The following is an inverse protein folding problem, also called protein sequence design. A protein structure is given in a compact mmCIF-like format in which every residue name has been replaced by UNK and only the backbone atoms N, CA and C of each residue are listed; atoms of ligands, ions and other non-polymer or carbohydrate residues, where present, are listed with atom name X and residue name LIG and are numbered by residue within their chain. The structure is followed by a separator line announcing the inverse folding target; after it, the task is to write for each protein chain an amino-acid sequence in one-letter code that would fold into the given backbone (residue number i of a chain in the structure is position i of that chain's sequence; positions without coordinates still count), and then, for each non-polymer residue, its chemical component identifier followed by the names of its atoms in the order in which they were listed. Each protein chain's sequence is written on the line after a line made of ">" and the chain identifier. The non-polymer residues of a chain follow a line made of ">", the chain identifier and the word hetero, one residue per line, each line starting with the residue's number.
data_IF_003428779520
#
_entry.id   IF_003428779520
#
_cell.length_a   1.000
_cell.length_b   1.000
_cell.length_c   1.000
_cell.angle_alpha   90.00
_cell.angle_beta   90.00
_cell.angle_gamma   90.00
#
_symmetry.space_group_name_H-M   'P 1'
#
loop_
_entity.id
_entity.type
_entity.pdbx_description
1 polymer ?
#
# COMPACT_ATOMS: atom_id res chain seq x y z
N UNK A 1 7.10 14.30 15.35
CA UNK A 1 7.87 13.95 14.55
C UNK A 1 7.39 12.88 13.63
N UNK A 2 7.30 12.78 12.23
CA UNK A 2 6.83 11.94 10.95
C UNK A 2 5.38 12.09 11.46
N UNK A 3 4.66 12.37 10.06
CA UNK A 3 3.27 12.05 9.48
C UNK A 3 3.82 11.40 8.21
N UNK A 4 2.09 11.39 7.66
CA UNK A 4 1.88 10.39 5.89
C UNK A 4 1.12 10.17 5.32
N UNK A 5 0.88 9.35 4.12
CA UNK A 5 -0.34 9.06 3.27
C UNK A 5 -0.55 7.77 4.32
N UNK A 6 -0.58 7.19 5.62
CA UNK A 6 0.03 6.25 6.13
C UNK A 6 -1.30 4.87 6.04
N UNK A 7 -1.04 3.86 5.77
CA UNK A 7 -0.94 2.66 6.15
C UNK A 7 0.40 2.68 6.73
N UNK A 8 0.44 2.82 8.23
CA UNK A 8 1.29 2.25 9.10
C UNK A 8 1.02 1.15 9.48
N UNK A 9 1.90 0.17 8.79
CA UNK A 9 1.57 -1.39 9.24
C UNK A 9 2.73 -1.19 10.29
N UNK A 10 1.59 -1.60 11.57
CA UNK A 10 2.55 -1.67 12.49
C UNK A 10 1.31 -2.18 13.67
N UNK A 11 0.66 -3.16 13.77
CA UNK A 11 -0.22 -4.16 14.98
C UNK A 11 -1.60 -3.14 14.89
N UNK A 12 -2.65 -3.34 14.06
CA UNK A 12 -4.15 -3.23 13.93
C UNK A 12 -4.97 -4.09 14.87
N UNK A 13 -5.64 -3.84 15.17
CA UNK A 13 -7.20 -4.47 15.65
C UNK A 13 -7.89 -5.21 14.97
N UNK A 14 -8.20 -6.08 14.26
CA UNK A 14 -8.93 -6.18 12.62
C UNK A 14 -9.98 -6.27 12.33
N UNK A 15 -11.17 -6.45 13.27
CA UNK A 15 -12.47 -6.85 13.16
C UNK A 15 -13.38 -5.89 12.05
N UNK A 16 -12.91 -4.77 11.51
CA UNK A 16 -13.91 -3.85 10.28
C UNK A 16 -12.81 -3.23 9.19
N UNK A 17 -11.20 -3.87 9.61
CA UNK A 17 -10.53 -3.21 8.50
C UNK A 17 -10.96 -3.75 7.42
N UNK A 18 -10.72 -5.32 7.18
CA UNK A 18 -11.20 -6.15 6.28
C UNK A 18 -12.37 -6.11 5.56
N UNK A 19 -13.61 -5.64 5.62
CA UNK A 19 -14.85 -5.47 5.68
C UNK A 19 -14.77 -3.93 4.25
N UNK A 20 -14.17 -3.48 5.38
CA UNK A 20 -14.04 -1.96 4.31
C UNK A 20 -13.15 -2.05 3.13
N UNK A 21 -11.86 -3.09 2.89
CA UNK A 21 -11.09 -3.04 2.03
C UNK A 21 -11.23 -3.58 0.70
N UNK A 22 -12.57 -4.81 0.78
CA UNK A 22 -13.14 -4.97 -0.62
C UNK A 22 -13.91 -4.08 -0.59
N UNK A 23 -14.71 -3.15 -0.19
CA UNK A 23 -15.57 -2.11 -0.69
C UNK A 23 -15.05 -1.19 -0.94
N UNK A 24 -13.38 -0.66 -0.62
CA UNK A 24 -12.92 0.38 -1.32
C UNK A 24 -12.67 -0.32 -2.91
N UNK A 25 -12.24 -1.29 -2.82
CA UNK A 25 -11.90 -1.72 -4.13
C UNK A 25 -13.10 -1.76 -5.26
N UNK A 26 -13.68 -1.82 -5.03
CA UNK A 26 -14.92 -1.98 -5.93
C UNK A 26 -15.57 -0.32 -5.74
N UNK A 27 -15.05 0.38 -4.82
CA UNK A 27 -15.20 1.87 -5.08
C UNK A 27 -14.71 3.04 -5.96
N UNK A 28 -13.67 2.18 -6.46
CA UNK A 28 -12.89 2.92 -7.46
C UNK A 28 -14.11 3.10 -8.93
N UNK A 29 -14.70 4.09 -8.36
CA UNK A 29 -15.63 4.99 -9.77
C UNK A 29 -14.58 5.75 -9.62
N UNK A 30 -13.98 6.68 -10.96
CA UNK A 30 -13.02 7.30 -11.09
C UNK A 30 -14.00 9.00 -11.41
N UNK A 31 -13.60 9.82 -11.43
CA UNK A 31 -14.07 11.49 -11.34
C UNK A 31 -13.95 10.88 -12.85
N UNK A 32 -15.02 11.61 -13.66
CA UNK A 32 -15.51 10.94 -15.30
C UNK A 32 -14.55 12.05 -16.22
N UNK A 33 -13.91 13.28 -15.73
CA UNK A 33 -13.41 14.24 -16.58
C UNK A 33 -11.92 14.76 -15.53
N UNK A 34 -10.64 15.32 -16.81
CA UNK A 34 -9.52 15.28 -16.29
C UNK A 34 -9.08 16.63 -15.77
N UNK A 35 -10.42 16.51 -14.58
CA UNK A 35 -9.45 18.03 -13.67
C UNK A 35 -8.20 16.96 -12.65
N UNK A 36 -7.61 18.40 -12.92
CA UNK A 36 -6.06 17.87 -11.66
C UNK A 36 -7.07 17.38 -10.49
N UNK A 37 -6.81 16.34 -10.01
CA UNK A 37 -7.25 15.85 -8.55
C UNK A 37 -6.40 17.05 -7.80
N UNK A 38 -6.81 18.05 -7.01
CA UNK A 38 -6.49 18.83 -5.74
C UNK A 38 -5.43 18.22 -4.89
N UNK A 39 -4.11 18.95 -4.61
CA UNK A 39 -2.73 17.99 -3.93
C UNK A 39 -3.46 17.99 -2.81
N UNK A 40 -3.79 17.18 -1.74
CA UNK A 40 -4.14 16.68 -0.58
C UNK A 40 -2.96 16.38 0.48
N UNK A 41 -2.96 17.24 1.71
CA UNK A 41 -1.92 17.08 2.75
C UNK A 41 -2.66 16.26 3.22
N UNK A 42 -1.68 15.39 3.97
CA UNK A 42 -1.57 13.92 4.76
C UNK A 42 -2.22 14.77 5.97
N UNK A 43 -2.02 15.62 6.97
CA UNK A 43 -2.96 16.25 8.07
C UNK A 43 -4.60 16.42 8.01
N UNK A 44 -4.77 16.61 6.66
CA UNK A 44 -6.77 16.64 6.47
C UNK A 44 -7.01 15.74 6.44
N UNK A 45 -6.51 14.48 6.29
CA UNK A 45 -6.66 12.46 6.04
C UNK A 45 -6.63 12.02 7.84
N UNK A 46 -8.13 11.77 8.11
CA UNK A 46 -8.34 11.18 9.60
C UNK A 46 -7.93 9.98 9.83
N UNK A 47 -7.05 10.52 10.76
CA UNK A 47 -6.19 8.70 11.16
C UNK A 47 -7.10 7.73 11.47
N UNK A 48 -6.74 6.44 11.60
CA UNK A 48 -7.86 5.40 12.36
C UNK A 48 -8.53 5.67 13.89
N UNK A 49 -7.84 6.10 14.37
CA UNK A 49 -8.38 6.48 15.77
C UNK A 49 -9.57 7.41 16.01
N UNK A 50 -9.87 8.23 14.97
CA UNK A 50 -10.70 9.23 14.73
C UNK A 50 -12.02 8.64 13.73
N UNK A 51 -11.94 7.42 13.05
CA UNK A 51 -13.09 6.94 12.07
C UNK A 51 -13.74 6.24 13.09
N UNK A 52 -15.58 6.41 13.08
CA UNK A 52 -16.12 5.58 14.06
C UNK A 52 -16.53 4.51 13.26
N UNK A 53 -16.11 2.95 13.15
CA UNK A 53 -16.36 1.99 12.31
C UNK A 53 -18.14 2.19 11.62
N UNK A 54 -18.71 2.47 12.20
CA UNK A 54 -20.06 3.08 11.90
C UNK A 54 -20.21 3.56 10.37
N UNK A 55 -19.32 4.41 10.13
CA UNK A 55 -19.18 5.70 9.53
C UNK A 55 -18.93 4.83 8.21
N UNK A 56 -18.31 3.61 8.07
CA UNK A 56 -17.91 2.87 6.89
C UNK A 56 -19.08 2.32 6.22
N UNK A 57 -18.88 1.95 4.89
CA UNK A 57 -19.57 1.80 3.91
C UNK A 57 -20.20 0.29 4.44
N UNK A 58 -21.64 0.20 4.16
CA UNK A 58 -22.13 -1.70 4.68
C UNK A 58 -21.93 -2.44 4.09
N UNK A 59 -21.01 -3.84 4.61
CA UNK A 59 -20.49 -4.83 3.51
C UNK A 59 -21.91 -5.82 3.65
N UNK A 60 -22.76 -5.55 3.50
CA UNK A 60 -23.65 -6.43 3.51
C UNK A 60 -23.94 -7.19 2.00
N UNK A 61 -23.83 -6.65 1.04
CA UNK A 61 -24.04 -6.96 -0.51
C UNK A 61 -22.83 -7.94 -0.80
N UNK A 62 -21.94 -8.18 -0.16
CA UNK A 62 -20.90 -9.24 -0.92
C UNK A 62 -20.93 -10.47 -0.25
N UNK A 63 -21.47 -11.22 -1.35
CA UNK A 63 -21.89 -12.62 -1.64
C UNK A 63 -20.92 -14.19 -0.63
N UNK A 64 -21.66 -14.15 0.53
CA UNK A 64 -21.42 -15.90 0.81
C UNK A 64 -19.91 -16.16 1.14
N UNK A 65 -19.24 -16.24 1.81
CA UNK A 65 -18.37 -17.50 2.93
C UNK A 65 -17.03 -16.75 3.27
N UNK A 66 -17.66 -15.87 4.39
CA UNK A 66 -16.58 -15.08 4.88
C UNK A 66 -16.48 -16.06 6.40
N UNK A 67 -14.03 -16.03 6.95
CA UNK A 67 -13.88 -16.22 7.42
C UNK A 67 -14.28 -15.46 8.68
N UNK A 68 -15.57 -14.86 9.47
CA UNK A 68 -15.60 -13.89 10.47
C UNK A 68 -14.64 -14.73 11.58
N UNK A 69 -13.43 -14.18 11.90
CA UNK A 69 -12.65 -13.65 13.51
C UNK A 69 -13.84 -13.65 14.57
N UNK A 70 -14.38 -13.71 15.28
CA UNK A 70 -15.19 -14.00 15.85
C UNK A 70 -14.68 -12.65 17.01
N UNK A 71 -13.19 -13.11 17.12
CA UNK A 71 -12.45 -11.70 17.88
C UNK A 71 -10.93 -11.58 16.85
N UNK A 72 -10.63 -10.51 16.98
CA UNK A 72 -9.30 -9.84 16.67
C UNK A 72 -8.07 -10.32 17.98
N UNK A 73 -7.25 -10.89 17.25
CA UNK A 73 -6.02 -11.64 17.89
C UNK A 73 -4.99 -10.56 18.26
N UNK A 74 -5.67 -9.02 18.09
CA UNK A 74 -4.17 -7.96 18.28
C UNK A 74 -5.12 -7.38 19.18
N UNK A 75 -4.31 -6.64 20.32
CA UNK A 75 -4.67 -6.03 21.04
C UNK A 75 -4.91 -4.33 20.84
N UNK A 76 -5.73 -3.66 20.99
CA UNK A 76 -6.21 -1.92 20.97
C UNK A 76 -5.28 -1.68 21.51
N UNK A 77 -4.36 -0.86 20.45
CA UNK A 77 -3.15 0.53 20.73
C UNK A 77 -3.59 1.45 20.22
N UNK A 78 -3.60 2.61 20.55
CA UNK A 78 -4.01 4.31 20.30
C UNK A 78 -3.23 4.68 19.85
N UNK A 79 -1.55 4.82 20.01
CA UNK A 79 -0.26 4.79 19.40
C UNK A 79 -0.37 4.31 17.98
N UNK A 80 -1.23 3.02 17.53
CA UNK A 80 -0.37 2.38 16.37
C UNK A 80 -1.63 3.21 15.71
N UNK A 81 -3.10 3.48 16.18
CA UNK A 81 -4.30 3.52 15.26
C UNK A 81 -4.32 5.18 14.64
N UNK A 82 -3.51 6.45 16.20
CA UNK A 82 -3.65 7.17 15.74
C UNK A 82 -2.27 7.82 14.48
N UNK A 83 -1.53 6.57 14.07
CA UNK A 83 -0.45 6.75 12.69
C UNK A 83 -1.16 5.69 11.37
N UNK A 84 -2.51 5.22 11.63
CA UNK A 84 -2.88 4.78 10.36
C UNK A 84 -3.74 5.90 9.82
N UNK A 85 -4.12 5.56 8.60
CA UNK A 85 -5.41 6.37 7.88
C UNK A 85 -6.02 5.18 6.55
N UNK A 86 -7.03 5.12 6.54
CA UNK A 86 -7.60 4.63 5.25
C UNK A 86 -8.39 6.07 4.41
N UNK A 87 -7.61 5.36 3.22
CA UNK A 87 -7.76 6.92 2.73
C UNK A 87 -8.26 6.28 0.91
N UNK A 88 -9.24 6.80 0.20
CA UNK A 88 -9.80 6.68 -0.83
C UNK A 88 -9.44 8.29 -1.67
N UNK A 89 -8.31 7.29 -2.64
CA UNK A 89 -8.29 8.98 -3.56
C UNK A 89 -7.19 8.67 -4.50
N UNK A 90 -6.86 9.87 -5.39
CA UNK A 90 -5.49 9.24 -6.02
C UNK A 90 -4.06 9.91 -5.14
N UNK A 91 -3.53 8.07 -5.24
CA UNK A 91 -2.47 8.37 -4.72
C UNK A 91 -1.36 9.80 -5.09
N UNK A 92 -1.55 9.80 -6.43
CA UNK A 92 -0.63 10.74 -7.16
C UNK A 92 -0.49 12.48 -6.37
N UNK A 93 -1.72 12.77 -5.89
CA UNK A 93 -2.21 14.13 -5.09
C UNK A 93 -1.63 14.22 -3.94
N UNK A 94 -0.95 13.40 -3.45
CA UNK A 94 -0.89 13.45 -1.94
C UNK A 94 0.46 13.76 -1.92
N UNK A 95 0.47 15.03 -0.77
CA UNK A 95 1.54 15.49 -0.42
C UNK A 95 2.76 15.09 0.83
N UNK A 96 3.49 14.26 0.40
CA UNK A 96 3.77 13.43 1.36
C UNK A 96 5.49 12.98 1.35
N UNK A 97 6.14 12.47 2.06
CA UNK A 97 7.61 12.17 1.86
C UNK A 97 7.64 11.35 0.29
N UNK A 98 6.86 9.80 0.97
CA UNK A 98 6.94 8.64 -0.02
C UNK A 98 5.88 7.80 -0.53
N UNK A 99 5.59 8.01 -1.72
CA UNK A 99 4.35 6.81 -2.60
C UNK A 99 4.89 5.86 -2.53
N UNK A 100 4.01 4.20 -2.92
CA UNK A 100 4.23 3.11 -3.52
C UNK A 100 3.50 3.21 -4.61
N UNK A 101 4.41 2.70 -6.10
CA UNK A 101 4.21 2.36 -6.99
C UNK A 101 4.04 0.84 -7.72
N UNK A 102 3.13 0.51 -8.20
CA UNK A 102 2.89 -1.17 -8.28
C UNK A 102 3.05 -0.92 -9.45
N UNK A 103 3.84 -1.90 -10.13
CA UNK A 103 4.08 -2.30 -11.70
C UNK A 103 4.64 -3.21 -11.64
N UNK A 104 4.77 -3.49 -13.34
CA UNK A 104 5.75 -4.85 -13.21
C UNK A 104 7.18 -4.49 -13.73
N UNK A 105 8.15 -6.17 -13.88
CA UNK A 105 9.17 -6.60 -13.43
C UNK A 105 10.13 -5.66 -14.25
N UNK A 106 9.68 -4.87 -15.80
CA UNK A 106 9.95 -4.22 -16.61
C UNK A 106 9.82 -2.58 -15.95
N UNK A 107 9.08 -2.77 -15.16
CA UNK A 107 8.61 -0.82 -14.89
C UNK A 107 7.54 -0.29 -16.45
N UNK A 108 7.17 -1.24 -16.81
CA UNK A 108 6.04 -0.39 -18.42
C UNK A 108 4.86 -1.08 -18.48
N UNK A 109 4.24 -1.12 -16.88
CA UNK A 109 3.08 -1.88 -16.78
C UNK A 109 1.63 -0.91 -17.02
N UNK A 110 1.08 -0.31 -17.90
CA UNK A 110 -0.16 -0.05 -18.56
C UNK A 110 -0.89 0.01 -17.38
N UNK A 111 -1.14 0.81 -16.60
CA UNK A 111 -2.20 0.75 -15.68
C UNK A 111 -2.74 1.84 -15.52
N UNK A 112 -4.40 2.65 -15.39
CA UNK A 112 -4.85 4.02 -15.20
C UNK A 112 -3.89 4.91 -14.44
N UNK A 113 -3.46 3.93 -13.25
CA UNK A 113 -2.79 4.31 -11.80
C UNK A 113 -0.97 4.62 -12.40
N UNK A 114 -0.60 4.00 -13.14
CA UNK A 114 0.65 4.22 -13.22
C UNK A 114 0.63 5.32 -15.09
N UNK A 115 0.18 5.28 -15.63
CA UNK A 115 -0.15 6.52 -16.57
C UNK A 115 -0.34 7.53 -16.03
N UNK A 116 -1.45 7.44 -14.96
CA UNK A 116 -0.99 9.12 -14.31
C UNK A 116 -0.31 9.37 -13.33
N UNK A 117 0.39 8.28 -12.67
CA UNK A 117 1.78 8.51 -12.19
C UNK A 117 3.01 9.41 -12.89
N UNK A 118 3.40 8.28 -13.87
CA UNK A 118 4.24 8.88 -14.89
C UNK A 118 3.62 10.43 -15.49
N UNK A 119 3.16 10.36 -15.96
CA UNK A 119 2.15 11.44 -16.37
C UNK A 119 2.69 12.76 -15.08
N UNK A 120 2.20 12.56 -14.20
CA UNK A 120 2.20 13.86 -13.31
C UNK A 120 3.46 13.84 -12.78
N UNK A 121 4.15 12.87 -12.53
CA UNK A 121 5.67 12.60 -12.23
C UNK A 121 6.81 13.69 -13.16
N UNK A 122 6.40 13.34 -14.65
CA UNK A 122 7.29 13.62 -16.04
C UNK A 122 7.93 13.33 -16.48
N UNK A 123 8.58 13.20 -17.49
CA UNK A 123 9.62 12.77 -18.30
C UNK A 123 10.55 12.13 -17.64
N UNK A 124 11.28 13.14 -16.25
CA UNK A 124 12.57 12.11 -15.70
C UNK A 124 12.14 10.99 -14.79
N UNK A 125 11.12 10.75 -14.77
CA UNK A 125 10.95 9.69 -13.43
C UNK A 125 10.85 8.56 -14.69
N UNK A 126 10.67 8.75 -15.92
CA UNK A 126 10.61 7.33 -16.83
C UNK A 126 12.35 7.05 -17.42
N UNK A 127 12.70 8.54 -17.07
CA UNK A 127 14.27 8.32 -18.09
C UNK A 127 15.07 7.73 -16.64
N UNK A 128 14.82 8.24 -14.80
CA UNK A 128 15.32 7.22 -14.01
C UNK A 128 14.53 5.86 -13.94
N UNK A 129 13.61 5.41 -14.57
CA UNK A 129 13.14 4.23 -14.44
C UNK A 129 14.38 3.00 -15.31
N UNK A 130 14.03 3.88 -16.54
CA UNK A 130 15.11 3.02 -17.74
C UNK A 130 16.78 3.10 -17.14
N UNK A 131 17.60 4.38 -16.81
CA UNK A 131 18.70 4.29 -16.67
C UNK A 131 19.14 4.21 -15.52
N UNK A 132 18.45 4.15 -14.33
CA UNK A 132 19.02 4.22 -12.87
C UNK A 132 18.17 2.53 -12.17
N UNK A 133 16.63 2.58 -12.77
CA UNK A 133 15.93 0.89 -11.93
C UNK A 133 16.56 -0.05 -12.54
N UNK A 134 16.29 0.43 -14.35
CA UNK A 134 16.59 -0.84 -14.58
C UNK A 134 15.34 -2.01 -15.06
N UNK A 135 14.87 -2.54 -13.67
CA UNK A 135 14.16 -3.91 -13.58
C UNK A 135 13.61 -3.58 -12.03
N UNK A 136 12.71 -4.46 -11.43
CA UNK A 136 12.30 -4.63 -10.51
C UNK A 136 11.88 -6.22 -10.09
N UNK A 137 12.41 -7.17 -9.39
CA UNK A 137 11.74 -8.41 -9.42
C UNK A 137 10.80 -8.16 -8.43
N UNK A 138 9.87 -9.69 -8.71
CA UNK A 138 8.41 -9.97 -8.04
C UNK A 138 8.86 -9.98 -6.51
N UNK A 139 8.55 -8.85 -5.44
CA UNK A 139 8.76 -8.98 -4.03
C UNK A 139 9.65 -8.05 -3.76
N UNK A 140 10.53 -7.45 -4.93
CA UNK A 140 11.87 -6.23 -4.21
C UNK A 140 10.74 -4.58 -4.28
N UNK A 141 12.33 -4.11 -4.26
CA UNK A 141 11.31 -2.75 -4.24
C UNK A 141 12.63 -1.41 -4.20
N UNK A 142 12.05 -0.66 -5.56
CA UNK A 142 13.51 0.39 -5.62
C UNK A 142 12.95 1.89 -5.39
N UNK A 143 13.53 2.78 -5.35
CA UNK A 143 13.62 4.42 -4.81
C UNK A 143 13.75 5.31 -5.90
N UNK A 144 13.09 5.68 -6.16
CA UNK A 144 13.23 7.11 -7.13
C UNK A 144 13.42 8.44 -6.19
N UNK A 145 13.22 9.49 -7.33
CA UNK A 145 12.38 10.99 -6.58
C UNK A 145 11.11 11.14 -7.56
N UNK A 146 10.37 11.28 -6.36
CA UNK A 146 9.00 12.00 -6.93
C UNK A 146 9.12 12.98 -8.08
N UNK A 147 9.78 13.65 -8.90
CA UNK A 147 10.05 14.84 -9.57
C UNK A 147 8.93 15.83 -9.40
N UNK A 148 7.85 15.53 -9.93
CA UNK A 148 6.57 16.76 -10.76
C UNK A 148 5.80 16.35 -9.21
N UNK A 149 5.95 15.12 -9.09
CA UNK A 149 4.60 14.78 -8.03
C UNK A 149 4.63 15.21 -6.29
N UNK A 150 3.80 15.49 -5.98
CA UNK A 150 3.90 15.90 -4.39
C UNK A 150 4.55 15.44 -3.44
N UNK A 151 5.09 14.25 -3.53
CA UNK A 151 5.38 13.01 -2.93
C UNK A 151 6.95 13.47 -2.93
N UNK A 152 8.01 13.04 -2.31
CA UNK A 152 9.36 13.95 -2.30
C UNK A 152 9.60 12.74 -2.97
N UNK A 153 9.50 11.00 -3.22
CA UNK A 153 10.17 9.78 -3.30
C UNK A 153 9.15 9.35 -3.95
N UNK A 154 9.20 7.63 -4.77
CA UNK A 154 8.69 7.13 -5.11
C UNK A 154 9.11 5.96 -4.34
N UNK A 155 8.19 4.58 -3.92
CA UNK A 155 9.32 3.41 -3.78
C UNK A 155 8.22 2.37 -4.75
N UNK A 156 9.03 1.94 -5.82
CA UNK A 156 8.33 1.37 -7.13
C UNK A 156 8.52 -0.29 -6.75
N UNK A 157 7.60 -1.45 -6.88
CA UNK A 157 7.56 -2.35 -6.09
C UNK A 157 6.70 -3.37 -6.78
N UNK A 158 6.89 -4.53 -7.16
CA UNK A 158 6.12 -5.87 -8.05
C UNK A 158 5.75 -6.99 -7.44
N UNK A 159 3.89 -6.67 -7.43
CA UNK A 159 3.57 -7.82 -6.57
C UNK A 159 3.29 -8.93 -7.33
N UNK A 160 2.96 -10.21 -6.67
CA UNK A 160 3.05 -11.26 -7.73
C UNK A 160 1.91 -11.54 -8.49
N UNK A 161 2.11 -12.47 -9.64
CA UNK A 161 0.79 -13.13 -10.09
C UNK A 161 0.05 -13.79 -9.03
N UNK A 162 -0.99 -14.04 -9.18
CA UNK A 162 -1.90 -15.02 -8.10
C UNK A 162 -2.29 -16.11 -9.17
N UNK A 163 -1.72 -17.33 -8.31
CA UNK A 163 -2.44 -18.60 -9.20
C UNK A 163 -2.33 -19.61 -8.05
N UNK A 164 -3.23 -20.09 -7.61
CA UNK A 164 -4.17 -21.47 -6.59
C UNK A 164 -3.00 -22.21 -6.62
N UNK A 165 -2.11 -22.97 -7.93
CA UNK A 165 -1.00 -23.30 -7.67
C UNK A 165 0.38 -23.29 -7.17
N UNK A 166 0.53 -21.99 -6.94
CA UNK A 166 1.61 -21.41 -6.32
C UNK A 166 1.29 -20.33 -5.13
N UNK A 167 0.05 -20.69 -4.63
CA UNK A 167 -0.28 -19.37 -3.44
C UNK A 167 0.43 -19.24 -2.37
N UNK A 168 1.68 -20.14 -1.52
CA UNK A 168 2.02 -19.75 -0.91
C UNK A 168 3.46 -18.63 -1.65
N UNK A 169 4.21 -19.60 -2.55
CA UNK A 169 4.89 -18.45 -2.95
C UNK A 169 4.15 -17.12 -3.44
N UNK A 170 3.06 -16.84 -4.11
CA UNK A 170 2.21 -15.61 -4.14
C UNK A 170 2.10 -14.97 -2.57
N UNK A 171 1.89 -15.69 -1.65
CA UNK A 171 2.03 -14.78 -0.36
C UNK A 171 3.21 -14.52 0.46
N UNK A 172 4.23 -14.98 0.00
CA UNK A 172 5.75 -14.72 0.29
C UNK A 172 6.05 -13.78 -0.60
N UNK A 173 6.14 -13.97 -1.69
CA UNK A 173 5.95 -12.30 -2.18
C UNK A 173 5.49 -11.24 -2.29
N UNK A 174 3.89 -11.29 -2.11
CA UNK A 174 3.40 -10.02 -1.94
C UNK A 174 3.64 -9.46 -0.08
N UNK A 175 4.01 -10.08 0.42
CA UNK A 175 4.57 -10.03 2.06
C UNK A 175 5.94 -9.18 1.72
N UNK A 176 7.01 -9.51 0.61
CA UNK A 176 7.97 -9.26 0.52
C UNK A 176 8.00 -7.61 -0.12
N UNK A 177 7.41 -7.63 -0.55
CA UNK A 177 6.54 -6.28 -1.35
C UNK A 177 6.44 -5.04 -0.41
N UNK A 178 5.76 -5.65 0.72
CA UNK A 178 5.11 -4.60 2.04
C UNK A 178 6.77 -4.70 2.94
N UNK A 179 7.21 -5.33 3.28
CA UNK A 179 7.99 -5.71 4.06
C UNK A 179 9.44 -4.77 3.37
N UNK A 180 10.04 -4.91 1.84
CA UNK A 180 11.04 -3.87 1.27
C UNK A 180 10.33 -2.66 1.21
N UNK A 181 9.11 -2.32 0.69
CA UNK A 181 9.03 -0.74 1.17
C UNK A 181 9.09 -0.10 2.47
N UNK A 182 8.63 -0.91 3.16
CA UNK A 182 8.78 -0.60 5.08
C UNK A 182 10.10 -0.45 5.50
N UNK A 183 10.96 -1.15 5.07
CA UNK A 183 12.53 -1.31 5.07
C UNK A 183 13.23 0.14 4.81
N UNK A 184 12.87 0.27 2.87
CA UNK A 184 13.25 1.39 2.75
C UNK A 184 12.81 2.56 3.04
N UNK A 185 11.57 2.77 3.65
CA UNK A 185 11.23 4.00 4.32
C UNK A 185 11.82 4.01 5.09
N UNK A 186 12.47 3.20 6.32
CA UNK A 186 13.17 3.33 7.44
C UNK A 186 14.60 3.29 7.34
N UNK A 187 14.87 2.90 6.31
CA UNK A 187 16.63 3.23 5.76
C UNK A 187 16.79 4.87 5.75
N UNK A 188 15.95 5.54 4.96
CA UNK A 188 15.81 6.67 4.14
C UNK A 188 15.30 7.39 5.39
N UNK A 189 15.06 6.84 6.66
CA UNK A 189 14.24 8.48 7.87
C UNK A 189 12.99 8.69 7.32
N UNK A 190 12.54 8.53 6.69
CA UNK A 190 10.80 8.90 6.08
C UNK A 190 9.92 8.35 7.03
N UNK A 191 8.90 8.72 7.36
CA UNK A 191 7.73 8.73 8.19
C UNK A 191 6.59 8.78 7.65
N UNK A 192 6.89 9.62 6.43
CA UNK A 192 5.40 9.74 5.65
C UNK A 192 5.04 8.25 4.40
N UNK A 193 4.70 7.42 4.52
CA UNK A 193 4.69 6.85 3.28
C UNK A 193 2.91 6.22 2.54
N UNK A 194 2.90 6.73 1.46
CA UNK A 194 1.42 6.42 0.91
C UNK A 194 1.40 4.94 0.38
N UNK A 195 0.74 4.00 0.61
CA UNK A 195 0.24 2.62 0.36
C UNK A 195 -0.69 2.48 -0.91
N UNK A 196 -0.41 2.05 -2.62
CA UNK A 196 -1.63 1.67 -3.03
C UNK A 196 -1.58 -0.21 -3.03
N UNK A 197 -2.95 -0.47 -3.51
CA UNK A 197 -2.81 -1.56 -3.48
C UNK A 197 -2.45 -2.54 -4.53
N UNK A 198 -1.01 -3.21 -3.84
CA UNK A 198 -0.20 -3.82 -4.74
C UNK A 198 -0.74 -4.53 -5.20
N UNK A 199 -1.48 -5.87 -4.21
CA UNK A 199 -2.47 -7.19 -4.99
C UNK A 199 -3.50 -6.62 -5.68
N UNK A 200 -3.33 -6.03 -6.78
CA UNK A 200 -4.10 -5.52 -8.14
C UNK A 200 -5.59 -6.50 -8.54
N UNK A 201 -6.73 -6.07 -8.84
CA UNK A 201 -6.89 -7.14 -9.49
C UNK A 201 -6.89 -7.96 -10.82
N UNK A 202 -5.85 -7.18 -11.71
CA UNK A 202 -5.24 -7.47 -12.32
C UNK A 202 -4.41 -8.50 -12.26
N UNK A 203 -3.34 -8.63 -11.52
CA UNK A 203 -2.57 -10.02 -11.35
C UNK A 203 -3.46 -11.28 -10.09
N UNK A 204 -4.97 -10.98 -10.05
CA UNK A 204 -5.85 -12.04 -10.07
C UNK A 204 -5.70 -12.77 -8.55
N UNK A 205 -4.99 -11.17 -7.64
CA UNK A 205 -5.08 -11.85 -6.18
C UNK A 205 -6.26 -11.15 -5.45
N UNK A 206 -6.29 -12.44 -4.84
CA UNK A 206 -8.16 -12.38 -3.63
C UNK A 206 -7.58 -11.00 -2.57
N UNK A 207 -8.68 -10.62 -2.85
CA UNK A 207 -8.71 -8.79 -2.20
C UNK A 207 -8.31 -9.23 -0.97
N UNK A 208 -9.20 -10.07 -0.31
CA UNK A 208 -9.62 -9.99 0.97
C UNK A 208 -7.91 -10.81 1.64
N UNK A 209 -7.16 -12.04 0.97
CA UNK A 209 -6.07 -12.52 1.35
C UNK A 209 -5.23 -11.59 1.40
N UNK A 210 -5.39 -10.71 0.33
CA UNK A 210 -4.02 -9.83 -0.17
C UNK A 210 -3.91 -8.85 1.27
N UNK A 211 -5.51 -7.87 1.32
CA UNK A 211 -5.72 -7.24 2.46
C UNK A 211 -5.08 -7.70 3.69
N UNK A 212 -5.27 -8.91 3.88
CA UNK A 212 -5.07 -9.37 5.57
C UNK A 212 -3.51 -9.58 5.41
N UNK A 213 -2.69 -9.77 4.02
CA UNK A 213 -1.38 -9.48 4.16
C UNK A 213 -0.63 -8.04 4.69
N UNK A 214 -1.77 -7.34 3.69
CA UNK A 214 -0.65 -5.79 3.49
C UNK A 214 -1.24 -5.27 5.27
N UNK A 215 -1.92 -5.90 5.72
CA UNK A 215 -2.40 -5.42 7.63
C UNK A 215 -1.29 -6.26 8.39
N UNK A 216 -1.04 -7.69 8.48
CA UNK A 216 -0.34 -8.47 8.77
C UNK A 216 1.46 -8.34 8.74
N UNK A 217 2.11 -7.43 10.08
CA UNK A 217 3.50 -8.11 9.83
C UNK A 217 3.35 -9.11 10.25
N UNK A 218 3.84 -10.30 9.93
CA UNK A 218 3.85 -11.52 11.23
C UNK A 218 5.32 -11.11 11.84
N UNK A 219 5.18 -11.65 12.95
CA UNK A 219 5.80 -11.15 14.14
C UNK A 219 7.44 -11.79 14.48
N UNK A 220 8.00 -11.32 12.81
CA UNK A 220 9.15 -11.51 12.81
C UNK A 220 10.70 -11.00 13.33
N UNK A 221 10.34 -10.22 14.88
CA UNK A 221 10.96 -9.49 14.98
C UNK A 221 11.48 -10.32 16.34
N UNK A 222 11.16 -11.33 16.44
CA UNK A 222 11.73 -12.36 17.50
C UNK A 222 13.54 -13.45 16.59
N UNK A 223 13.07 -12.93 15.57
CA UNK A 223 14.36 -14.12 14.19
C UNK A 223 15.28 -13.22 14.45
N UNK A 224 15.08 -11.61 13.78
CA UNK A 224 16.46 -10.91 13.29
C UNK A 224 17.28 -10.02 14.50
N UNK A 225 16.94 -10.95 15.84
CA UNK A 225 17.93 -10.90 17.13
C UNK A 225 18.82 -11.74 17.23
N UNK A 226 18.71 -12.92 16.78
CA UNK A 226 19.51 -14.13 16.57
C UNK A 226 21.24 -14.11 15.67
N UNK A 227 21.13 -13.41 14.78
CA UNK A 227 22.06 -13.05 14.24
C UNK A 227 23.05 -12.18 14.30
N UNK A 228 23.39 -12.55 15.39
CA UNK A 228 24.74 -11.45 15.80
C UNK A 228 26.04 -11.62 14.48
N UNK A 229 26.22 -11.05 14.21
CA UNK A 229 27.63 -10.67 13.08
C UNK A 229 28.80 -10.60 14.07
N UNK A 230 29.76 -11.05 14.66
CA UNK A 230 30.98 -10.36 15.31
C UNK A 230 31.86 -10.27 14.04
#
# INVERSE_FOLDING_TARGET
>A
MIQGLVYVLYHISFRKLEKSISIFSNLFRMDPLGVASEIVDASSIKPWSEINPRDLPDSSNFGNQEKVHDTSPFPFDPKINSKVALWAGDICSLRIQVIVHSTNEALTDRSPLNDRLLNKAGPLLKEDLVLNVKSCRTGEAKMTKGYNLPARYVIHTVGPKFNVKYQTAAESALFSCYFKVLQLVKEHNLGQVGLCVINSLRRNYPPHDGAHIALLKKQTSKELGRHSWG
#
